data_IF_465977325528
#
_entry.id   IF_465977325528
#
_cell.length_a   1.000
_cell.length_b   1.000
_cell.length_c   1.000
_cell.angle_alpha   90.00
_cell.angle_beta   90.00
_cell.angle_gamma   90.00
#
_symmetry.space_group_name_H-M   'P 1'
#
loop_
_entity.id
_entity.type
_entity.pdbx_description
1 polymer ?
#
# COMPACT_ATOMS: atom_id res chain seq x y z
N UNK A 1 -18.46 -3.22 -9.38
CA UNK A 1 -17.88 -3.05 -7.76
C UNK A 1 -17.15 -1.52 -7.93
N UNK A 2 -16.67 -0.92 -6.79
CA UNK A 2 -16.33 0.41 -7.02
C UNK A 2 -15.34 -0.07 -5.68
N UNK A 3 -13.66 0.06 -5.51
CA UNK A 3 -12.64 -0.11 -5.04
C UNK A 3 -12.31 0.88 -4.07
N UNK A 4 -11.78 0.15 -2.61
CA UNK A 4 -11.07 1.46 -1.78
C UNK A 4 -9.92 0.97 -1.84
N UNK A 5 -8.51 1.84 -1.87
CA UNK A 5 -7.41 1.62 -2.52
C UNK A 5 -6.36 2.22 -0.75
N UNK A 6 -5.67 1.29 -0.54
CA UNK A 6 -4.68 2.12 0.72
C UNK A 6 -3.44 1.52 0.61
N UNK A 7 -2.73 2.69 0.74
CA UNK A 7 -1.31 2.58 -0.16
C UNK A 7 0.18 2.44 0.95
N UNK A 8 0.69 2.32 1.21
CA UNK A 8 1.95 2.23 1.90
C UNK A 8 3.17 1.68 0.87
N UNK A 9 4.36 2.17 1.61
CA UNK A 9 5.83 2.06 0.78
C UNK A 9 6.98 1.41 1.94
N UNK A 10 7.64 0.71 1.05
CA UNK A 10 9.29 0.07 1.94
C UNK A 10 10.00 0.42 0.89
N UNK A 11 11.21 0.43 1.37
CA UNK A 11 12.63 0.52 0.67
C UNK A 11 13.44 -0.50 1.05
N UNK A 12 14.06 -1.30 0.57
CA UNK A 12 15.21 -2.11 0.90
C UNK A 12 16.38 -1.77 -0.39
N UNK A 13 17.82 -1.61 0.03
CA UNK A 13 18.64 -1.20 -0.90
C UNK A 13 18.36 -0.48 -1.69
N UNK A 14 18.66 -0.75 -2.95
CA UNK A 14 18.66 0.08 -3.91
C UNK A 14 17.08 -0.58 -4.61
N UNK A 15 15.99 -1.18 -4.37
CA UNK A 15 14.43 -1.26 -4.44
C UNK A 15 13.71 -0.64 -3.97
N UNK A 16 13.22 0.01 -4.30
CA UNK A 16 11.46 0.97 -3.77
C UNK A 16 10.05 -0.30 -4.58
N UNK A 17 9.72 0.00 -3.04
CA UNK A 17 8.28 -0.99 -3.02
C UNK A 17 6.65 0.03 -2.81
N UNK A 18 5.81 -0.14 -3.83
CA UNK A 18 4.83 0.64 -3.70
C UNK A 18 3.79 -0.85 -3.54
N UNK A 19 2.79 -0.76 -2.26
CA UNK A 19 1.98 -1.38 -2.08
C UNK A 19 0.40 -1.16 -1.82
N UNK A 20 -0.32 -1.42 -2.71
CA UNK A 20 -1.91 -1.34 -2.41
C UNK A 20 -2.73 -2.31 -2.07
N UNK A 21 -3.22 -2.29 -0.93
CA UNK A 21 -4.31 -2.59 -0.44
C UNK A 21 -5.63 -2.46 -0.87
N UNK A 22 -6.13 -3.38 -1.59
CA UNK A 22 -7.73 -3.50 -2.72
C UNK A 22 -8.55 -4.01 -1.27
N UNK A 23 -9.66 -3.19 -1.20
CA UNK A 23 -10.66 -3.58 -0.61
C UNK A 23 -12.01 -2.91 -0.75
N UNK A 24 -13.14 -4.19 -0.88
CA UNK A 24 -14.53 -3.43 -1.37
C UNK A 24 -14.96 -2.20 0.10
N UNK A 25 -15.37 -1.76 -0.12
CA UNK A 25 -15.95 -0.41 0.34
C UNK A 25 -16.84 -1.33 1.53
N UNK A 26 -17.39 -2.38 1.36
CA UNK A 26 -18.46 -2.92 2.79
C UNK A 26 -17.30 -3.84 3.36
N UNK A 27 -16.59 -4.39 3.24
CA UNK A 27 -15.56 -5.15 3.65
C UNK A 27 -15.09 -4.01 4.87
N UNK A 28 -14.27 -2.44 4.49
CA UNK A 28 -13.76 -1.81 5.24
C UNK A 28 -14.10 -1.55 6.38
N UNK A 29 -15.28 -1.66 7.29
CA UNK A 29 -15.50 -1.35 8.54
C UNK A 29 -15.20 -2.70 9.12
N UNK A 30 -14.89 -3.74 8.43
CA UNK A 30 -14.87 -5.34 9.39
C UNK A 30 -13.33 -5.74 9.32
N UNK A 31 -12.62 -5.31 8.33
CA UNK A 31 -11.24 -4.97 8.18
C UNK A 31 -10.54 -4.49 9.16
N UNK A 32 -10.70 -2.78 9.57
CA UNK A 32 -10.54 -1.71 10.42
C UNK A 32 -10.86 -2.46 11.65
N UNK A 33 -11.95 -3.15 12.43
CA UNK A 33 -12.54 -3.58 13.64
C UNK A 33 -11.44 -4.42 13.60
N UNK A 34 -10.94 -5.54 13.03
CA UNK A 34 -10.07 -6.79 12.33
C UNK A 34 -8.45 -6.06 13.23
N UNK A 35 -8.15 -5.29 12.58
CA UNK A 35 -6.84 -4.71 12.43
C UNK A 35 -6.71 -4.25 13.53
N UNK A 36 -7.68 -3.44 14.31
CA UNK A 36 -7.26 -2.85 15.50
C UNK A 36 -7.28 -4.03 17.02
N UNK A 37 -8.11 -5.03 16.60
CA UNK A 37 -8.14 -6.27 17.70
C UNK A 37 -6.82 -6.85 17.51
N UNK A 38 -6.09 -6.37 16.42
CA UNK A 38 -4.55 -6.86 16.32
C UNK A 38 -3.15 -5.81 17.11
N UNK A 39 -3.93 -4.97 17.86
CA UNK A 39 -2.80 -3.94 19.10
C UNK A 39 -2.79 -4.58 20.27
N UNK A 40 -1.59 -4.26 20.68
CA UNK A 40 -1.62 -4.62 21.95
C UNK A 40 -2.40 -3.39 23.00
N UNK A 41 -2.54 -3.73 24.19
CA UNK A 41 -3.34 -2.16 25.12
C UNK A 41 -2.12 -0.90 24.97
N UNK A 42 -2.49 0.14 24.46
CA UNK A 42 -1.90 1.15 24.54
C UNK A 42 -0.96 0.96 22.87
N UNK A 43 -1.36 0.66 22.41
CA UNK A 43 -0.62 0.66 20.68
C UNK A 43 -1.64 1.37 19.84
N UNK A 44 -1.98 2.22 19.19
CA UNK A 44 -1.92 2.92 18.54
C UNK A 44 -2.21 2.39 17.08
N UNK A 45 -0.77 2.13 16.97
CA UNK A 45 -0.48 1.76 15.68
C UNK A 45 0.25 0.45 15.18
N UNK A 46 0.40 -0.47 14.34
CA UNK A 46 0.34 -1.49 13.37
C UNK A 46 1.97 -1.31 12.80
N UNK A 47 3.20 -0.83 13.35
CA UNK A 47 4.69 -0.50 12.51
C UNK A 47 5.31 -1.56 12.17
N UNK A 48 4.83 -2.14 11.20
CA UNK A 48 5.82 -3.88 11.03
C UNK A 48 7.35 -4.21 11.37
N UNK A 49 8.02 -3.35 11.03
CA UNK A 49 9.15 -3.07 10.78
C UNK A 49 9.68 -3.28 12.25
N UNK A 50 8.84 -2.52 13.48
CA UNK A 50 9.38 -2.38 14.99
C UNK A 50 8.56 -3.59 15.68
N UNK A 51 8.01 -4.23 14.81
CA UNK A 51 7.22 -5.79 15.59
C UNK A 51 8.66 -6.95 15.73
N UNK A 52 8.35 -7.55 16.75
CA UNK A 52 9.32 -9.44 17.18
C UNK A 52 8.93 -9.62 16.18
N UNK A 53 9.61 -10.82 15.49
CA UNK A 53 9.48 -12.09 14.57
C UNK A 53 8.60 -13.02 14.89
N UNK A 54 8.29 -13.57 16.02
CA UNK A 54 7.01 -13.92 16.12
C UNK A 54 5.40 -13.59 16.06
N UNK A 55 5.81 -11.63 16.28
CA UNK A 55 4.48 -10.55 16.40
C UNK A 55 4.33 -10.79 14.89
N UNK A 56 5.13 -10.45 13.76
CA UNK A 56 5.45 -10.18 12.48
C UNK A 56 4.83 -11.55 11.95
N UNK A 57 4.84 -13.02 12.37
CA UNK A 57 4.34 -14.23 11.64
C UNK A 57 2.73 -14.06 12.38
N UNK A 58 2.38 -14.04 13.21
CA UNK A 58 1.26 -14.15 13.84
C UNK A 58 0.10 -13.09 13.18
N UNK A 59 0.51 -11.57 12.82
CA UNK A 59 -0.25 -10.37 12.06
C UNK A 59 -0.37 -10.97 10.85
N UNK A 60 1.10 -11.32 9.66
CA UNK A 60 0.71 -12.28 8.80
C UNK A 60 -0.23 -12.90 8.55
N UNK A 61 -0.32 -14.07 9.43
CA UNK A 61 -1.30 -15.21 9.63
C UNK A 61 -2.60 -14.56 9.62
N UNK A 62 -2.83 -13.77 10.54
CA UNK A 62 -4.22 -13.05 10.19
C UNK A 62 -4.80 -12.60 9.34
N UNK A 63 -4.05 -11.58 8.63
CA UNK A 63 -3.87 -10.93 7.30
C UNK A 63 -4.13 -11.72 5.93
N UNK A 64 -3.47 -13.07 6.35
CA UNK A 64 -4.09 -13.98 4.55
C UNK A 64 -5.57 -14.68 5.36
N UNK A 65 -5.22 -14.81 6.45
CA UNK A 65 -6.83 -15.40 7.13
C UNK A 65 -8.35 -14.99 6.32
N UNK A 66 -7.83 -13.22 6.63
CA UNK A 66 -8.76 -12.02 6.37
C UNK A 66 -8.74 -12.37 4.91
N UNK A 67 -7.82 -12.61 3.90
CA UNK A 67 -8.14 -12.31 2.80
C UNK A 67 -8.14 -11.12 1.90
N UNK A 68 -7.91 -9.95 2.61
CA UNK A 68 -7.83 -8.81 1.33
C UNK A 68 -6.66 -8.63 0.45
N UNK A 69 -6.65 -8.12 -0.55
CA UNK A 69 -5.90 -7.95 -1.92
C UNK A 69 -4.84 -6.81 -1.90
N UNK A 70 -3.59 -7.58 -2.18
CA UNK A 70 -2.61 -6.74 -2.43
C UNK A 70 -1.72 -6.85 -3.34
N UNK A 71 -1.89 -5.31 -4.25
CA UNK A 71 -1.02 -5.01 -5.62
C UNK A 71 0.30 -4.64 -5.21
N UNK A 72 1.96 -5.26 -5.18
CA UNK A 72 3.08 -4.54 -5.17
C UNK A 72 3.18 -3.89 -6.37
N UNK A 73 4.13 -2.89 -6.22
CA UNK A 73 4.71 -2.55 -7.29
C UNK A 73 6.21 -2.09 -6.98
N UNK A 74 7.19 -2.59 -7.67
CA UNK A 74 8.75 -2.28 -7.11
C UNK A 74 9.88 -1.71 -8.50
N UNK A 75 10.64 -1.06 -8.80
CA UNK A 75 11.45 -0.23 -8.99
C UNK A 75 12.88 -0.17 -8.62
N UNK A 76 13.77 -0.14 -9.20
CA UNK A 76 15.12 -0.05 -8.71
C UNK A 76 15.22 2.02 -8.10
N UNK A 77 15.88 2.07 -7.23
CA UNK A 77 15.21 3.94 -6.58
C UNK A 77 17.50 4.21 -6.45
N UNK A 78 17.81 3.22 -6.88
CA UNK A 78 19.24 3.74 -6.44
C UNK A 78 19.53 5.00 -7.18
N UNK A 79 19.32 5.66 -8.01
CA UNK A 79 19.21 7.38 -8.61
C UNK A 79 18.66 7.82 -7.45
N UNK A 80 17.48 7.68 -7.52
CA UNK A 80 15.88 8.96 -6.68
C UNK A 80 15.16 8.04 -6.15
N UNK A 81 14.68 7.82 -4.80
CA UNK A 81 13.51 7.21 -4.29
C UNK A 81 12.34 8.24 -4.88
N UNK A 82 12.12 9.43 -4.89
CA UNK A 82 10.99 9.93 -5.16
C UNK A 82 10.69 10.05 -6.49
N UNK A 83 11.99 10.10 -7.32
CA UNK A 83 11.26 9.21 -9.05
C UNK A 83 10.68 7.94 -9.18
N UNK A 84 11.38 6.92 -8.14
CA UNK A 84 10.58 5.66 -8.21
C UNK A 84 9.15 5.59 -7.51
N UNK A 85 9.35 6.35 -6.60
CA UNK A 85 7.76 6.54 -5.85
C UNK A 85 6.72 7.11 -6.94
N UNK A 86 6.65 8.16 -7.89
CA UNK A 86 6.33 8.54 -8.82
C UNK A 86 5.66 7.58 -9.61
N UNK A 87 6.93 6.98 -10.12
CA UNK A 87 6.83 5.91 -11.28
C UNK A 87 5.83 5.02 -11.01
N UNK A 88 5.71 4.62 -9.75
CA UNK A 88 4.71 3.49 -9.28
C UNK A 88 3.86 3.72 -9.07
N UNK A 89 3.82 5.15 -8.79
CA UNK A 89 2.59 5.59 -7.89
C UNK A 89 1.18 5.98 -9.71
N UNK A 90 2.27 6.31 -10.39
CA UNK A 90 1.57 6.42 -11.95
C UNK A 90 0.76 5.21 -12.43
N UNK A 91 1.96 4.06 -12.54
CA UNK A 91 1.44 2.89 -12.60
C UNK A 91 0.47 2.10 -11.60
N UNK A 92 0.52 2.18 -10.58
CA UNK A 92 -0.71 1.81 -9.85
C UNK A 92 -2.11 2.48 -9.85
N UNK A 93 -1.89 3.88 -9.83
CA UNK A 93 -3.21 4.72 -10.33
C UNK A 93 -4.19 4.19 -11.40
N UNK A 94 -3.01 3.90 -12.67
CA UNK A 94 -3.89 3.26 -13.96
C UNK A 94 -3.96 1.57 -14.20
N UNK A 95 -3.36 1.24 -13.13
CA UNK A 95 -3.95 -0.47 -12.77
C UNK A 95 -5.45 -0.49 -11.94
N UNK A 96 -5.46 0.31 -10.91
CA UNK A 96 -6.41 0.91 -9.90
C UNK A 96 -7.88 1.43 -10.33
N UNK A 97 -7.34 2.23 -11.45
CA UNK A 97 -8.28 3.05 -12.16
C UNK A 97 -9.35 2.22 -13.03
N UNK A 98 -8.79 1.30 -14.05
CA UNK A 98 -9.24 -0.13 -14.55
C UNK A 98 -10.09 -0.65 -13.62
N UNK A 99 -9.74 -1.15 -12.23
CA UNK A 99 -10.29 -1.86 -11.46
C UNK A 99 -11.98 -0.92 -10.73
N UNK A 100 -12.14 0.75 -11.32
CA UNK A 100 -12.95 1.38 -10.92
C UNK A 100 -12.45 1.62 -9.22
N UNK A 101 -11.35 2.08 -8.86
CA UNK A 101 -11.15 3.05 -8.00
C UNK A 101 -12.24 4.02 -7.51
N UNK A 102 -12.44 4.37 -6.28
CA UNK A 102 -13.23 5.59 -6.11
C UNK A 102 -12.23 6.19 -5.09
N UNK A 103 -12.07 5.61 -3.38
CA UNK A 103 -11.16 6.13 -2.75
C UNK A 103 -9.83 5.50 -2.51
N UNK A 104 -8.67 6.49 -2.83
CA UNK A 104 -7.04 6.20 -2.76
C UNK A 104 -6.96 6.57 -1.20
N UNK A 105 -6.61 6.15 -0.50
CA UNK A 105 -5.95 6.54 1.01
C UNK A 105 -4.13 6.50 1.02
N UNK A 106 -3.05 7.26 1.42
CA UNK A 106 -1.93 6.89 0.92
C UNK A 106 -1.15 7.34 2.21
N UNK A 107 -0.45 6.61 2.62
CA UNK A 107 0.27 7.30 4.34
C UNK A 107 1.16 8.62 3.92
N UNK A 108 0.90 9.11 4.61
CA UNK A 108 1.75 10.21 4.82
C UNK A 108 3.28 10.83 5.01
N UNK A 109 3.26 11.44 4.12
CA UNK A 109 4.85 11.66 4.11
C UNK A 109 5.29 12.72 4.32
N UNK A 110 4.08 13.62 5.14
CA UNK A 110 4.39 14.89 5.34
C UNK A 110 4.48 16.03 4.01
N UNK A 111 5.78 16.84 3.51
CA UNK A 111 5.65 17.75 3.18
C UNK A 111 6.14 17.07 1.47
N UNK A 112 6.53 15.30 1.42
CA UNK A 112 6.29 14.65 -0.11
C UNK A 112 4.68 14.00 -0.46
N UNK A 113 3.49 15.07 0.51
CA UNK A 113 2.33 14.78 0.21
C UNK A 113 1.98 15.56 -1.10
N UNK A 114 2.64 16.92 -1.39
CA UNK A 114 2.88 17.46 -2.35
C UNK A 114 3.09 16.54 -3.97
N UNK A 115 4.25 16.26 -3.75
CA UNK A 115 4.43 15.66 -5.20
C UNK A 115 3.44 14.08 -5.57
N UNK A 116 2.88 13.60 -4.87
CA UNK A 116 1.87 12.80 -4.95
C UNK A 116 0.91 13.12 -5.35
N UNK A 117 0.40 14.78 -4.65
CA UNK A 117 -0.91 15.15 -5.47
C UNK A 117 -0.68 15.56 -6.49
N UNK A 118 0.57 16.24 -6.90
CA UNK A 118 0.95 16.63 -8.10
C UNK A 118 0.74 15.52 -9.38
N UNK A 119 1.41 14.55 -8.64
CA UNK A 119 1.58 13.02 -9.70
C UNK A 119 0.01 12.84 -10.11
N UNK A 120 -0.68 12.71 -8.89
CA UNK A 120 -2.10 11.88 -8.85
C UNK A 120 -3.19 12.77 -9.74
N UNK A 121 -2.86 14.49 -9.39
CA UNK A 121 -3.94 15.58 -10.55
C UNK A 121 -3.77 15.43 -12.15
N UNK A 122 -2.13 14.80 -12.30
CA UNK A 122 -1.63 15.15 -13.61
C UNK A 122 -2.13 13.88 -14.26
N UNK A 123 -2.16 12.57 -13.67
CA UNK A 123 -2.82 11.35 -13.93
C UNK A 123 -4.29 11.03 -13.99
N UNK A 124 -5.03 11.86 -13.26
CA UNK A 124 -6.51 12.10 -13.19
C UNK A 124 -6.72 12.85 -14.46
N UNK A 125 -6.13 13.98 -14.39
CA UNK A 125 -6.61 14.97 -15.41
C UNK A 125 -6.16 14.48 -16.85
N UNK A 126 -5.88 13.85 -16.84
CA UNK A 126 -5.39 12.85 -18.50
C UNK A 126 -7.01 11.89 -18.91
N UNK A 127 -7.89 12.05 -17.70
CA UNK A 127 -9.03 10.84 -17.71
C UNK A 127 -10.37 11.34 -16.85
N UNK A 128 -11.21 12.66 -17.64
CA UNK A 128 -11.88 13.21 -16.89
C UNK A 128 -13.46 12.06 -17.13
N UNK A 129 -13.05 10.55 -17.43
CA UNK A 129 -14.18 9.68 -16.81
C UNK A 129 -14.37 9.25 -15.91
N UNK A 130 -12.84 9.54 -14.65
CA UNK A 130 -12.33 8.78 -13.95
C UNK A 130 -12.82 10.35 -12.17
N UNK A 131 -13.31 11.19 -12.95
CA UNK A 131 -13.12 12.74 -12.21
C UNK A 131 -13.86 12.79 -10.60
N UNK A 132 -14.14 11.05 -10.41
CA UNK A 132 -14.93 10.89 -8.76
C UNK A 132 -14.06 10.05 -8.16
N UNK A 133 -12.44 9.51 -8.10
CA UNK A 133 -11.53 9.42 -7.33
C UNK A 133 -11.57 10.85 -6.85
N UNK A 134 -12.07 10.01 -5.51
CA UNK A 134 -11.60 10.80 -3.98
C UNK A 134 -9.84 10.64 -3.68
N UNK A 135 -9.29 11.31 -3.47
CA UNK A 135 -7.15 10.85 -3.10
C UNK A 135 -7.12 11.59 -1.61
N UNK A 136 -6.43 11.01 -0.35
CA UNK A 136 -6.25 11.80 0.62
C UNK A 136 -4.85 11.51 1.57
N UNK A 137 -4.12 11.82 1.76
CA UNK A 137 -3.47 11.39 2.69
C UNK A 137 -3.35 11.43 4.36
N UNK A 138 -3.10 10.38 5.05
CA UNK A 138 -3.68 9.64 6.55
C UNK A 138 -2.08 9.32 6.66
N UNK A 139 -2.21 9.62 8.26
CA UNK A 139 -1.31 8.79 9.08
C UNK A 139 -2.09 7.50 9.43
N UNK A 140 -0.82 6.64 9.37
CA UNK A 140 -1.04 4.93 9.90
C UNK A 140 -2.07 4.50 11.20
N UNK A 141 -1.53 5.80 12.19
CA UNK A 141 -2.09 5.48 13.36
C UNK A 141 -3.91 6.33 13.31
N UNK A 142 -4.50 6.61 12.25
CA UNK A 142 -5.70 7.43 11.91
C UNK A 142 -6.64 6.43 11.34
N UNK A 143 -5.88 5.54 10.01
CA UNK A 143 -6.01 4.83 9.26
C UNK A 143 -5.80 3.10 9.50
N UNK A 144 -6.28 2.48 10.30
CA UNK A 144 -5.39 1.19 10.32
C UNK A 144 -5.42 0.12 8.83
N UNK A 145 -6.20 0.31 7.97
CA UNK A 145 -6.13 -0.38 6.91
C UNK A 145 -4.98 0.06 5.86
N UNK A 146 -4.41 1.00 6.10
CA UNK A 146 -2.71 1.58 5.87
C UNK A 146 -1.86 0.03 6.16
N UNK A 147 -1.93 -0.25 7.60
CA UNK A 147 -1.34 -1.42 7.98
C UNK A 147 -0.96 -2.70 6.96
N UNK A 148 -1.89 -3.14 6.27
CA UNK A 148 -2.43 -4.19 5.14
C UNK A 148 -0.87 -3.88 4.72
N UNK A 149 -1.08 -2.43 3.93
CA UNK A 149 -0.14 -2.25 2.92
C UNK A 149 1.61 -2.04 3.63
N UNK A 150 1.48 -1.78 4.45
CA UNK A 150 2.90 -1.55 5.17
C UNK A 150 3.46 -2.62 5.33
N UNK A 151 2.60 -4.32 5.59
CA UNK A 151 2.89 -5.28 5.73
C UNK A 151 3.45 -6.27 4.66
N UNK A 152 2.46 -5.82 2.99
CA UNK A 152 2.92 -6.16 2.53
C UNK A 152 4.05 -6.16 1.69
N UNK A 153 4.38 -4.62 1.68
CA UNK A 153 5.45 -3.56 1.14
C UNK A 153 6.82 -4.38 1.80
N UNK A 154 6.76 -4.37 3.53
CA UNK A 154 7.40 -5.09 3.64
C UNK A 154 8.15 -6.21 3.99
N UNK A 155 7.27 -7.42 3.47
CA UNK A 155 7.51 -8.73 3.08
C UNK A 155 7.82 -8.60 2.06
N UNK A 156 7.06 -8.11 0.85
CA UNK A 156 8.41 -8.12 -0.42
C UNK A 156 9.98 -7.36 -0.43
N UNK A 157 9.87 -6.41 0.33
CA UNK A 157 11.28 -5.80 0.66
C UNK A 157 12.22 -7.30 1.09
N UNK A 158 11.71 -7.67 2.01
CA UNK A 158 12.44 -8.59 3.04
C UNK A 158 12.79 -9.92 2.24
N UNK A 159 12.07 -10.14 1.57
CA UNK A 159 12.24 -11.43 0.97
C UNK A 159 12.43 -12.83 1.46
N UNK A 160 12.81 -13.83 0.72
CA UNK A 160 12.55 -14.95 1.92
C UNK A 160 11.38 -15.32 2.34
N UNK A 161 11.51 -16.27 3.36
CA UNK A 161 10.32 -16.67 3.93
C UNK A 161 9.75 -15.52 4.17
N UNK A 162 9.58 -14.58 4.17
CA UNK A 162 8.65 -13.11 4.74
C UNK A 162 7.87 -12.76 3.29
N UNK A 163 8.79 -13.05 2.41
CA UNK A 163 7.77 -12.62 0.83
C UNK A 163 6.90 -14.11 0.54
N UNK A 164 7.54 -15.22 0.75
CA UNK A 164 6.67 -16.98 0.78
C UNK A 164 5.39 -16.96 1.56
N UNK A 165 5.23 -16.15 2.92
CA UNK A 165 4.28 -16.07 3.82
C UNK A 165 3.59 -14.99 2.93
N UNK A 166 3.91 -14.11 2.84
CA UNK A 166 2.76 -12.89 1.87
C UNK A 166 2.50 -13.01 1.06
N UNK A 167 2.70 -14.32 0.24
CA UNK A 167 1.83 -14.61 -1.08
C UNK A 167 0.79 -14.61 -1.53
N UNK A 168 -0.15 -15.09 -0.28
CA UNK A 168 -1.64 -15.38 -0.77
C UNK A 168 -1.97 -13.90 -0.22
N UNK A 169 -1.46 -13.17 0.12
CA UNK A 169 -2.31 -12.13 0.48
C UNK A 169 -1.76 -10.62 -0.98
N UNK A 170 -0.80 -11.17 -1.79
CA UNK A 170 -0.36 -10.24 -2.71
C UNK A 170 -0.95 -11.39 -4.28
N UNK A 171 -1.77 -10.44 -4.56
CA UNK A 171 -2.47 -10.63 -6.45
C UNK A 171 -1.40 -10.72 -7.30
N UNK A 172 -1.01 -9.58 -7.31
CA UNK A 172 -0.17 -8.50 -8.36
C UNK A 172 1.28 -8.44 -8.00
N UNK A 173 2.25 -8.74 -8.51
CA UNK A 173 3.00 -7.86 -8.33
C UNK A 173 4.04 -7.19 -10.01
N UNK A 174 3.94 -5.84 -9.72
CA UNK A 174 4.50 -5.39 -11.07
C UNK A 174 5.90 -5.00 -11.05
N UNK A 175 7.14 -5.44 -11.51
CA UNK A 175 8.40 -4.62 -11.87
C UNK A 175 8.31 -3.89 -12.51
N UNK A 176 8.56 -2.48 -12.63
CA UNK A 176 8.65 -1.37 -13.50
C UNK A 176 10.16 -1.22 -13.92
N UNK A 177 10.03 -0.95 -14.98
CA UNK A 177 11.66 -0.84 -16.05
C UNK A 177 12.27 0.20 -15.22
N UNK A 178 13.44 0.22 -15.56
CA UNK A 178 14.55 1.24 -14.99
C UNK A 178 14.07 2.13 -16.45
N UNK A 179 14.66 3.70 -15.87
CA UNK A 179 14.22 4.62 -16.90
C UNK A 179 15.98 4.55 -18.15
N UNK A 180 15.17 4.73 -19.01
CA UNK A 180 16.56 4.38 -20.08
C UNK A 180 17.26 5.80 -20.76
#
# INVERSE_FOLDING_TARGET
>A
MSLHAFVDESRRRDTYFLAAAVIDPGEVAVLRKLLRGLLFAGQRELHFKKEKPERRKAVLSKLVECGPVVHVYQRDCADSEERARQACLVRMLDDLLDMRLRRLVLDSREERNLHDAQTIRAALGKRPSYSEVVYEHMVSTQEQLLWIADVAAWCAGAGGDWAHRARPLIAKTVVLPDWP
#
